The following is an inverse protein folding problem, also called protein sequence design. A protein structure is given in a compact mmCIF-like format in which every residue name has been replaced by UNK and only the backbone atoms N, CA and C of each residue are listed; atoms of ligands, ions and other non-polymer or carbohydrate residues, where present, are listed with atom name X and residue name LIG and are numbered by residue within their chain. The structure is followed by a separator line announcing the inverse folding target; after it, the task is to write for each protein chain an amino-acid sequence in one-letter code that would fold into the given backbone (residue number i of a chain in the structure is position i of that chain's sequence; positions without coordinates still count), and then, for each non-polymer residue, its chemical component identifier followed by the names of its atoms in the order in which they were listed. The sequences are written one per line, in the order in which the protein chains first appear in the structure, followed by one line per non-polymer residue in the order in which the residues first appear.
data_IF_065727559725
#
_entry.id   IF_065727559725
#
_cell.length_a   1.000
_cell.length_b   1.000
_cell.length_c   1.000
_cell.angle_alpha   90.00
_cell.angle_beta   90.00
_cell.angle_gamma   90.00
#
_symmetry.space_group_name_H-M   'P 1'
#
loop_
_entity.id
_entity.type
_entity.pdbx_description
1 polymer ?
#
# COMPACT_ATOMS: atom_id res chain seq x y z
N UNK A 1 -7.37 8.12 -15.49
CA UNK A 1 -8.37 7.52 -16.05
C UNK A 1 -8.56 6.51 -15.12
N UNK A 2 -9.76 6.00 -14.77
CA UNK A 2 -10.33 4.86 -14.19
C UNK A 2 -10.04 3.82 -14.82
N UNK A 3 -10.03 3.65 -16.24
CA UNK A 3 -9.75 2.88 -17.40
C UNK A 3 -8.32 2.72 -17.61
N UNK A 4 -7.56 4.00 -17.01
CA UNK A 4 -6.36 4.19 -17.98
C UNK A 4 -4.79 2.27 -17.55
N UNK A 5 -5.43 1.61 -16.80
CA UNK A 5 -4.74 0.32 -16.17
C UNK A 5 -5.11 -1.10 -16.72
N UNK A 6 -6.08 -0.71 -17.53
CA UNK A 6 -6.63 -2.09 -18.26
C UNK A 6 -6.16 -2.71 -19.77
N UNK A 7 -5.98 -3.98 -19.41
CA UNK A 7 -7.17 -4.80 -18.70
C UNK A 7 -6.09 -5.49 -17.45
N UNK A 8 -5.04 -5.07 -17.05
CA UNK A 8 -4.66 -5.43 -15.95
C UNK A 8 -5.34 -4.90 -14.43
N UNK A 9 -5.82 -4.09 -14.64
CA UNK A 9 -6.71 -3.41 -13.61
C UNK A 9 -7.84 -2.74 -13.90
N UNK A 10 -9.09 -3.24 -14.08
CA UNK A 10 -10.39 -2.70 -14.84
C UNK A 10 -10.40 -1.59 -14.46
N UNK A 11 -11.16 -0.65 -15.09
CA UNK A 11 -12.47 0.64 -14.52
C UNK A 11 -13.25 0.39 -13.51
N UNK A 12 -13.89 -0.95 -13.15
CA UNK A 12 -14.74 -1.15 -12.59
C UNK A 12 -14.26 -1.63 -10.89
N UNK A 13 -12.94 -2.46 -10.99
CA UNK A 13 -12.19 -2.08 -10.09
C UNK A 13 -11.57 -1.14 -9.44
N UNK A 14 -11.29 -0.22 -9.79
CA UNK A 14 -10.76 1.20 -9.46
C UNK A 14 -11.73 1.91 -9.42
N UNK A 15 -12.94 1.80 -9.84
CA UNK A 15 -14.27 2.37 -8.64
C UNK A 15 -14.36 2.28 -8.12
N UNK A 16 -14.67 0.78 -7.51
CA UNK A 16 -15.02 0.62 -5.90
C UNK A 16 -13.96 0.82 -5.05
N UNK A 17 -12.33 0.45 -5.33
CA UNK A 17 -11.25 0.82 -4.91
C UNK A 17 -11.35 2.43 -4.84
N UNK A 18 -11.32 3.21 -5.26
CA UNK A 18 -11.00 4.60 -4.93
C UNK A 18 -12.53 5.17 -4.50
N UNK A 19 -13.43 4.99 -5.14
CA UNK A 19 -14.69 5.94 -5.10
C UNK A 19 -15.85 5.48 -3.95
N UNK A 20 -15.39 3.78 -3.16
CA UNK A 20 -16.01 3.40 -2.14
C UNK A 20 -15.11 2.82 -1.18
N UNK A 21 -13.87 2.02 -1.00
CA UNK A 21 -13.22 1.93 0.01
C UNK A 21 -12.60 3.35 0.79
N UNK A 22 -11.44 3.59 -0.49
CA UNK A 22 -11.07 4.96 -0.35
C UNK A 22 -11.86 5.82 0.31
N UNK A 23 -12.69 6.33 -0.32
CA UNK A 23 -13.81 7.35 -0.09
C UNK A 23 -14.32 7.43 1.72
N UNK A 24 -14.60 5.68 1.54
CA UNK A 24 -15.46 5.53 2.96
C UNK A 24 -14.36 5.61 4.01
N UNK A 25 -13.12 5.21 3.75
CA UNK A 25 -11.91 5.74 4.78
C UNK A 25 -11.54 6.91 5.51
N UNK A 26 -12.07 8.18 4.39
CA UNK A 26 -11.63 9.32 4.13
C UNK A 26 -13.06 9.87 5.18
N UNK A 27 -13.72 9.31 4.90
CA UNK A 27 -15.37 10.28 5.40
C UNK A 27 -15.22 9.50 6.78
N UNK A 28 -15.05 8.44 7.39
CA UNK A 28 -15.23 7.55 8.27
C UNK A 28 -13.75 8.63 9.36
N UNK A 29 -12.88 8.48 8.87
CA UNK A 29 -11.73 9.20 9.46
C UNK A 29 -12.12 10.61 10.25
N UNK A 30 -12.68 11.44 9.03
CA UNK A 30 -13.30 12.73 9.37
C UNK A 30 -14.73 12.95 10.19
N UNK A 31 -15.11 11.89 10.19
CA UNK A 31 -16.58 11.36 11.46
C UNK A 31 -15.66 11.50 12.98
N UNK A 32 -14.72 10.28 12.73
CA UNK A 32 -14.20 10.08 14.09
C UNK A 32 -12.97 10.55 15.07
N UNK A 33 -12.57 11.98 13.96
CA UNK A 33 -11.53 12.95 14.98
C UNK A 33 -12.33 13.93 15.06
N UNK A 34 -13.29 14.13 14.44
CA UNK A 34 -14.20 15.45 14.75
C UNK A 34 -14.55 15.57 16.44
N UNK A 35 -14.17 17.09 16.87
CA UNK A 35 -13.63 17.33 17.93
C UNK A 35 -12.89 16.70 19.43
N UNK A 36 -11.84 16.10 18.18
CA UNK A 36 -10.36 15.60 19.08
C UNK A 36 -9.48 15.85 18.85
N UNK A 37 -7.83 15.88 19.48
CA UNK A 37 -7.27 16.33 19.43
C UNK A 37 -6.31 16.12 17.71
N UNK A 38 -6.62 14.97 17.48
CA UNK A 38 -6.22 15.04 16.10
C UNK A 38 -7.39 15.13 14.98
N UNK A 39 -8.05 16.03 15.26
CA UNK A 39 -8.88 17.15 13.96
C UNK A 39 -8.04 17.93 13.78
N UNK A 40 -6.56 18.55 13.91
CA UNK A 40 -5.89 19.38 13.50
C UNK A 40 -4.38 19.26 12.89
N UNK A 41 -4.20 17.39 12.98
CA UNK A 41 -2.96 16.89 13.31
C UNK A 41 -2.80 16.83 11.70
N UNK A 42 -1.81 16.39 11.07
CA UNK A 42 -0.89 15.46 9.76
C UNK A 42 -1.61 14.26 9.85
N UNK A 43 -2.15 13.81 8.53
CA UNK A 43 -2.70 12.28 8.42
C UNK A 43 -1.29 11.20 8.81
N UNK A 44 0.09 11.70 8.57
CA UNK A 44 0.72 10.69 9.16
C UNK A 44 1.13 10.74 10.35
N UNK A 45 1.38 12.00 11.36
CA UNK A 45 1.08 11.55 12.37
C UNK A 45 -0.43 11.21 13.41
N UNK A 46 -0.95 11.38 12.55
CA UNK A 46 -2.58 10.25 13.17
C UNK A 46 -2.18 8.48 13.25
N UNK A 47 -1.62 8.32 11.99
CA UNK A 47 -1.52 6.80 11.46
C UNK A 47 -0.58 6.57 12.67
N UNK A 48 0.73 6.87 13.41
CA UNK A 48 1.97 6.89 14.00
C UNK A 48 1.29 7.25 15.93
N UNK A 49 0.70 7.63 15.60
CA UNK A 49 0.19 7.90 17.51
C UNK A 49 -1.21 7.15 17.69
N UNK A 50 -2.35 7.56 17.00
CA UNK A 50 -3.70 6.95 17.20
C UNK A 50 -3.59 5.11 17.25
N UNK A 51 -4.77 5.12 17.72
CA UNK A 51 -5.30 3.48 18.06
C UNK A 51 -6.65 2.96 17.61
N UNK A 52 -7.16 1.91 17.29
CA UNK A 52 -8.25 1.15 17.51
C UNK A 52 -9.34 1.95 15.64
N UNK A 53 -10.45 2.26 15.98
CA UNK A 53 -10.83 2.75 14.89
C UNK A 53 -10.12 4.23 14.07
N UNK A 54 -9.42 4.93 14.97
CA UNK A 54 -9.08 5.93 14.33
C UNK A 54 -7.91 5.47 13.53
N UNK A 55 -7.02 4.89 14.22
CA UNK A 55 -5.57 4.48 12.96
C UNK A 55 -6.38 3.67 11.83
N UNK A 56 -6.96 2.98 12.08
CA UNK A 56 -7.06 2.01 11.48
C UNK A 56 -7.91 2.52 9.94
N UNK A 57 -8.72 3.80 9.89
CA UNK A 57 -9.38 4.50 9.05
C UNK A 57 -8.31 5.84 8.85
N UNK A 58 -7.92 6.18 9.24
CA UNK A 58 -6.55 7.14 9.07
C UNK A 58 -5.23 6.37 8.15
N UNK A 59 -4.84 5.31 8.55
CA UNK A 59 -3.76 4.06 8.06
C UNK A 59 -4.35 3.93 6.88
N UNK A 60 -5.95 3.51 6.93
CA UNK A 60 -6.09 2.67 5.27
C UNK A 60 -6.43 4.20 4.53
N UNK A 61 -6.88 5.42 4.71
CA UNK A 61 -6.75 6.48 4.06
C UNK A 61 -5.25 6.65 3.31
N UNK A 62 -4.09 6.68 4.50
CA UNK A 62 -3.13 6.82 4.08
C UNK A 62 -2.47 5.77 3.08
N UNK A 63 -2.30 4.46 3.28
CA UNK A 63 -1.79 3.49 2.04
C UNK A 63 -3.05 3.59 1.09
N UNK A 64 -4.21 3.95 1.27
CA UNK A 64 -4.85 4.13 -0.32
C UNK A 64 -3.99 5.24 -1.49
N UNK A 65 -4.09 6.20 -0.52
CA UNK A 65 -3.36 7.80 -1.30
C UNK A 65 -2.33 7.14 -1.89
N UNK A 66 -1.02 6.23 -1.04
CA UNK A 66 -0.16 5.97 -1.61
C UNK A 66 0.34 5.27 -2.40
N UNK A 67 -0.65 3.95 -2.91
CA UNK A 67 -1.08 3.14 -3.11
C UNK A 67 -1.40 3.56 -4.80
N UNK A 68 -2.10 4.60 -4.66
CA UNK A 68 -2.65 4.76 -5.99
C UNK A 68 -1.83 5.91 -6.57
N UNK A 69 -1.38 7.04 -5.71
CA UNK A 69 0.02 7.96 -6.65
C UNK A 69 1.11 6.40 -6.74
N UNK A 70 1.41 5.55 -6.63
CA UNK A 70 2.67 5.19 -7.31
C UNK A 70 2.42 3.98 -8.94
N UNK A 71 0.78 4.31 -9.21
CA UNK A 71 0.31 3.61 -10.26
C UNK A 71 0.31 4.72 -11.40
N UNK A 72 0.84 4.19 -12.52
CA UNK A 72 0.90 4.69 -14.40
C UNK A 72 0.50 4.10 -14.75
N UNK A 73 0.20 4.36 -15.74
CA UNK A 73 -0.49 3.58 -17.21
C UNK A 73 1.55 3.44 -17.99
N UNK A 74 1.98 4.26 -18.03
CA UNK A 74 3.58 4.39 -18.48
C UNK A 74 4.58 4.11 -17.33
N UNK A 75 3.93 3.49 -16.64
CA UNK A 75 5.61 2.90 -15.66
C UNK A 75 6.30 2.23 -16.48
N UNK A 76 7.62 2.42 -16.06
CA UNK A 76 8.48 1.84 -15.87
C UNK A 76 8.47 0.23 -15.35
N UNK A 77 8.96 -1.03 -16.18
CA UNK A 77 8.84 -1.95 -15.60
C UNK A 77 10.22 -2.57 -14.57
N UNK A 78 11.16 -1.73 -14.62
CA UNK A 78 12.38 -1.17 -13.64
C UNK A 78 12.61 -0.35 -12.91
N UNK A 79 12.73 -0.19 -11.93
CA UNK A 79 13.50 1.15 -10.91
C UNK A 79 14.85 1.48 -12.01
N UNK A 80 15.61 2.72 -11.20
CA UNK A 80 16.67 3.23 -11.93
C UNK A 80 17.19 3.85 -10.81
N UNK A 81 18.31 4.53 -11.18
CA UNK A 81 18.81 5.30 -9.92
C UNK A 81 19.18 4.58 -8.77
N UNK A 82 19.28 5.40 -8.02
CA UNK A 82 19.66 5.06 -5.98
C UNK A 82 18.54 3.93 -5.74
N UNK A 83 17.96 3.77 -6.50
CA UNK A 83 16.67 2.28 -6.22
C UNK A 83 16.84 1.49 -6.15
N UNK A 84 17.44 1.59 -7.42
CA UNK A 84 17.80 0.31 -8.62
C UNK A 84 19.31 -0.14 -7.62
N UNK A 85 19.97 0.89 -7.05
CA UNK A 85 21.57 0.26 -6.53
C UNK A 85 20.83 -0.16 -4.96
N UNK A 86 19.97 0.64 -4.14
CA UNK A 86 19.80 0.13 -3.20
C UNK A 86 19.21 -1.22 -3.33
N UNK A 87 18.06 -1.60 -3.79
CA UNK A 87 17.49 -3.21 -4.26
C UNK A 87 19.17 -4.30 -4.76
N UNK A 88 19.60 -3.58 -5.06
CA UNK A 88 20.60 -4.61 -5.26
C UNK A 88 21.52 -5.33 -4.77
N UNK A 89 21.98 -3.78 -3.85
CA UNK A 89 22.38 -4.02 -2.79
C UNK A 89 21.58 -4.93 -1.88
N UNK A 90 20.36 -4.82 -1.01
CA UNK A 90 20.16 -5.62 0.15
C UNK A 90 19.21 -6.79 -0.46
N UNK A 91 19.02 -6.94 -1.76
CA UNK A 91 18.23 -8.40 -2.34
C UNK A 91 18.71 -8.89 -3.27
N UNK A 92 20.30 -8.58 -3.74
CA UNK A 92 21.02 -9.03 -4.77
C UNK A 92 20.99 -9.50 -6.15
N UNK A 93 19.40 -8.58 -6.38
CA UNK A 93 19.07 -8.05 -7.83
C UNK A 93 17.95 -7.30 -8.21
N UNK A 94 17.43 -6.85 -8.72
CA UNK A 94 15.72 -6.33 -8.88
C UNK A 94 14.86 -7.64 -8.98
N UNK A 95 15.14 -8.73 -9.86
CA UNK A 95 14.96 -10.21 -9.90
C UNK A 95 14.49 -10.77 -8.78
N UNK A 96 15.46 -10.76 -7.82
CA UNK A 96 15.38 -11.39 -6.28
C UNK A 96 14.13 -10.62 -5.44
N UNK A 97 14.71 -9.08 -5.88
CA UNK A 97 13.52 -8.19 -4.88
C UNK A 97 12.31 -8.88 -5.05
N UNK A 98 12.01 -8.70 -7.23
CA UNK A 98 10.36 -8.84 -7.20
C UNK A 98 10.09 -10.21 -6.81
N UNK A 99 10.45 -11.30 -7.01
CA UNK A 99 10.07 -12.71 -6.27
C UNK A 99 10.47 -12.79 -4.93
N UNK A 100 10.79 -12.21 -3.79
CA UNK A 100 10.78 -12.05 -2.43
C UNK A 100 9.48 -10.72 -2.08
N UNK A 101 9.17 -9.69 -2.91
CA UNK A 101 8.25 -9.02 -3.21
C UNK A 101 6.33 -9.89 -3.16
N UNK A 102 6.27 -11.03 -4.00
CA UNK A 102 5.73 -11.38 -4.81
C UNK A 102 5.40 -12.38 -3.85
N UNK A 103 6.56 -13.17 -3.10
CA UNK A 103 5.72 -14.02 -2.38
C UNK A 103 5.44 -13.44 -0.93
N UNK A 104 5.93 -12.68 -0.35
CA UNK A 104 5.50 -11.85 0.73
C UNK A 104 3.65 -11.04 0.54
N UNK A 105 3.72 -10.61 -0.56
CA UNK A 105 2.12 -10.50 -1.02
C UNK A 105 1.07 -11.62 -0.75
N UNK A 106 1.62 -12.68 -1.38
CA UNK A 106 1.00 -13.96 -1.86
C UNK A 106 0.73 -14.38 -0.27
N UNK A 107 1.89 -14.87 0.61
CA UNK A 107 1.96 -15.21 1.56
C UNK A 107 1.28 -14.85 3.20
N UNK A 108 0.70 -13.34 2.69
CA UNK A 108 0.20 -12.96 3.97
C UNK A 108 -1.37 -13.07 4.32
N UNK A 109 -1.03 -13.61 5.28
CA UNK A 109 -2.61 -14.54 5.56
C UNK A 109 -3.38 -13.41 5.90
N UNK A 110 -4.86 -13.58 5.03
CA UNK A 110 -5.49 -12.68 5.14
C UNK A 110 -5.75 -11.20 4.51
N UNK A 111 -6.40 -10.05 5.27
CA UNK A 111 -6.41 -8.80 4.50
C UNK A 111 -4.66 -7.74 4.82
N UNK A 112 -4.75 -7.29 4.24
CA UNK A 112 -3.57 -6.51 4.89
C UNK A 112 -2.83 -5.86 3.22
N UNK A 113 -1.56 -5.55 3.48
CA UNK A 113 -0.23 -4.38 2.40
C UNK A 113 0.91 -5.17 2.77
N UNK A 114 1.37 -5.53 1.57
CA UNK A 114 2.77 -5.75 1.35
C UNK A 114 4.03 -4.51 1.01
N UNK A 115 4.59 -4.25 1.28
CA UNK A 115 5.69 -2.81 1.70
C UNK A 115 6.95 -3.12 1.34
N UNK A 116 7.84 -2.10 0.54
CA UNK A 116 9.29 -2.21 0.29
C UNK A 116 9.84 -0.70 1.35
N UNK A 117 9.63 -0.98 1.97
CA UNK A 117 10.61 0.18 3.12
C UNK A 117 11.54 0.12 3.53
N UNK A 118 12.28 1.61 3.70
CA UNK A 118 13.39 1.92 4.36
C UNK A 118 13.50 2.11 5.60
N UNK A 119 14.65 1.38 6.29
CA UNK A 119 14.82 1.66 7.84
C UNK A 119 15.81 2.58 8.00
N UNK A 120 16.06 2.91 9.40
CA UNK A 120 16.63 4.36 10.03
C UNK A 120 18.21 4.23 9.45
N UNK A 121 18.75 3.56 8.96
CA UNK A 121 20.17 2.55 8.71
C UNK A 121 20.49 3.21 6.85
N UNK A 122 18.91 3.56 6.56
CA UNK A 122 18.93 3.59 4.43
C UNK A 122 18.39 1.95 4.31
N UNK A 123 18.77 1.38 5.13
CA UNK A 123 18.36 -0.14 4.60
C UNK A 123 17.20 -0.74 3.96
N UNK A 124 17.16 -1.26 3.11
CA UNK A 124 15.75 -1.67 2.39
C UNK A 124 15.03 -2.96 3.18
N UNK A 125 13.89 -3.23 3.53
CA UNK A 125 13.23 -4.48 3.76
C UNK A 125 12.11 -4.98 3.05
N UNK A 126 11.61 -5.89 3.05
CA UNK A 126 10.06 -6.01 2.59
C UNK A 126 9.50 -6.92 4.18
N UNK A 127 8.29 -5.77 4.18
CA UNK A 127 7.98 -5.88 5.17
C UNK A 127 5.90 -6.04 4.80
N UNK A 128 5.14 -7.21 5.69
CA UNK A 128 3.62 -7.33 5.71
C UNK A 128 3.50 -6.82 6.95
N UNK A 129 2.05 -5.92 6.58
CA UNK A 129 1.65 -5.92 7.65
C UNK A 129 -0.29 -6.13 7.99
N UNK A 130 -0.65 -6.62 8.51
CA UNK A 130 -2.33 -7.34 8.23
C UNK A 130 -2.99 -5.84 8.56
N UNK A 131 -4.51 -6.21 7.56
CA UNK A 131 -5.25 -4.92 7.97
C UNK A 131 -5.40 -3.76 7.77
N UNK A 132 -5.07 -2.59 8.23
CA UNK A 132 -4.45 -1.48 7.95
C UNK A 132 -2.61 -0.98 8.31
N UNK A 133 -2.34 -2.24 8.71
CA UNK A 133 -0.98 -1.89 9.13
C UNK A 133 0.07 -0.57 8.02
N UNK A 134 0.80 -0.54 8.89
CA UNK A 134 1.95 0.98 7.77
C UNK A 134 3.06 0.42 8.66
N UNK A 135 4.26 0.64 7.73
CA UNK A 135 5.49 0.66 8.88
C UNK A 135 6.00 1.53 9.21
N UNK A 136 5.44 2.93 8.65
CA UNK A 136 5.66 4.34 9.58
C UNK A 136 5.09 3.66 11.14
N UNK A 137 4.56 3.54 11.28
CA UNK A 137 4.55 3.04 12.90
C UNK A 137 5.38 2.12 13.67
N UNK A 138 6.67 1.77 12.67
CA UNK A 138 7.84 0.91 13.27
C UNK A 138 9.23 1.87 13.02
N UNK A 139 8.93 3.04 12.83
CA UNK A 139 10.10 4.10 12.34
C UNK A 139 10.63 3.57 11.07
N UNK A 140 9.46 3.18 10.02
CA UNK A 140 10.40 2.97 8.75
C UNK A 140 9.93 3.67 7.72
N UNK A 141 10.58 4.31 6.87
CA UNK A 141 9.62 5.08 5.45
C UNK A 141 9.22 3.95 4.40
N UNK A 142 8.09 4.41 4.63
CA UNK A 142 7.25 3.08 3.24
C UNK A 142 8.01 3.78 1.54
N UNK A 143 8.51 2.73 0.62
CA UNK A 143 8.78 3.53 -0.68
C UNK A 143 7.95 2.62 -2.21
N UNK A 144 7.26 1.50 -1.63
CA UNK A 144 6.39 1.24 -2.68
C UNK A 144 5.35 0.00 -1.85
N UNK A 145 4.06 -0.42 -1.98
CA UNK A 145 3.44 -0.85 -1.62
C UNK A 145 2.28 -2.27 -2.73
N UNK A 146 1.76 -3.01 -2.18
CA UNK A 146 0.27 -3.78 -2.68
C UNK A 146 -0.58 -3.67 -2.01
N UNK A 147 -1.96 -3.34 -2.03
CA UNK A 147 -2.94 -3.59 -1.59
C UNK A 147 -3.34 -5.21 -1.73
N UNK A 148 -3.16 -6.16 -0.80
CA UNK A 148 -3.43 -7.43 -0.78
C UNK A 148 -4.86 -7.99 0.19
N UNK A 149 -5.55 -6.66 0.40
CA UNK A 149 -7.09 -6.97 0.47
C UNK A 149 -7.66 -7.58 -0.91
N UNK A 150 -8.85 -8.41 -0.35
CA UNK A 150 -9.11 -8.92 -1.34
C UNK A 150 -10.31 -7.34 -2.50
N UNK A 151 -10.65 -6.81 -1.94
CA UNK A 151 -11.44 -5.42 -2.79
C UNK A 151 -10.51 -4.86 -3.65
N UNK A 152 -9.28 -4.84 -3.99
CA UNK A 152 -8.43 -4.27 -4.75
C UNK A 152 -8.01 -5.50 -6.16
N UNK A 153 -8.22 -6.83 -5.91
CA UNK A 153 -8.33 -7.36 -7.16
C UNK A 153 -9.51 -8.28 -7.35
N UNK A 154 -10.26 -8.61 -6.55
CA UNK A 154 -11.17 -9.42 -6.26
C UNK A 154 -12.10 -9.60 -7.63
N UNK A 155 -12.37 -8.84 -8.10
CA UNK A 155 -13.54 -8.48 -9.58
C UNK A 155 -12.64 -9.02 -11.10
N UNK A 156 -11.44 -8.75 -10.48
CA UNK A 156 -10.55 -8.68 -12.03
C UNK A 156 -10.20 -10.32 -11.82
N UNK A 157 -9.13 -10.65 -10.86
CA UNK A 157 -8.84 -11.75 -10.60
C UNK A 157 -9.71 -13.06 -9.99
N UNK A 158 -10.73 -12.57 -9.01
CA UNK A 158 -11.28 -13.64 -7.88
C UNK A 158 -10.22 -13.83 -7.03
N UNK A 159 -10.07 -15.22 -6.52
CA UNK A 159 -9.09 -15.80 -5.54
C UNK A 159 -7.95 -16.42 -5.62
N UNK A 160 -7.66 -15.33 -7.29
CA UNK A 160 -5.97 -15.70 -7.52
C UNK A 160 -5.04 -14.70 -7.41
N UNK A 161 -4.63 -14.60 -5.78
CA UNK A 161 -4.18 -13.29 -5.75
C UNK A 161 -2.53 -13.51 -6.30
N UNK A 162 -2.10 -14.73 -6.53
CA UNK A 162 -1.04 -14.31 -7.30
C UNK A 162 -0.78 -14.04 -8.39
N UNK A 163 -1.96 -14.20 -8.85
CA UNK A 163 -2.19 -13.52 -10.37
C UNK A 163 -2.24 -12.03 -10.52
N UNK A 164 -2.72 -11.82 -9.66
CA UNK A 164 -3.01 -10.03 -9.35
C UNK A 164 -1.69 -9.44 -8.97
N UNK A 165 -0.50 -10.26 -8.18
CA UNK A 165 0.70 -9.94 -7.48
C UNK A 165 1.49 -9.74 -8.82
N UNK A 166 1.74 -10.77 -9.24
CA UNK A 166 2.47 -11.07 -10.72
C UNK A 166 2.54 -9.69 -11.67
#
# INVERSE_FOLDING_TARGET
AYDALAPQVSEETLRFHHDKHYVGYVNKLNELILDTPYAQQPLEDIVVSADGAIFNNAAQMWNHEFFFDQLSPDGEARPTGALLKAIDADFGSFEQFKAQMEKAAVGLFGSGWAWLAEDKSGKLAIVTEQNAGNPMCHGMKPLMCFDVWEHAYYIDYRNRRADAVA
#
